data_IF_807207633796
#
_entry.id   IF_807207633796
#
_cell.length_a   1.000
_cell.length_b   1.000
_cell.length_c   1.000
_cell.angle_alpha   90.00
_cell.angle_beta   90.00
_cell.angle_gamma   90.00
#
_symmetry.space_group_name_H-M   'P 1'
#
loop_
_entity.id
_entity.type
_entity.pdbx_description
1 polymer ?
#
# COMPACT_ATOMS: atom_id res chain seq x y z
N UNK A 1 6.89 5.55 13.20
CA UNK A 1 5.92 5.65 11.75
C UNK A 1 6.82 5.83 10.76
N UNK A 2 6.88 4.19 10.41
CA UNK A 2 6.74 3.34 8.71
C UNK A 2 6.36 4.24 7.57
N UNK A 3 6.81 4.69 7.06
CA UNK A 3 5.79 5.87 5.59
C UNK A 3 5.95 4.07 4.62
N UNK A 4 4.31 4.42 4.49
CA UNK A 4 3.85 3.02 3.65
C UNK A 4 4.96 2.87 2.45
N UNK A 5 4.82 1.75 2.24
CA UNK A 5 5.39 1.49 0.53
C UNK A 5 4.84 1.76 -0.37
N UNK A 6 3.33 2.49 -0.21
CA UNK A 6 2.24 1.77 -0.95
C UNK A 6 2.09 2.86 -1.92
N UNK A 7 3.14 3.83 -2.40
CA UNK A 7 3.28 4.12 -3.95
C UNK A 7 3.94 3.78 -4.84
N UNK A 8 3.90 4.55 -6.26
CA UNK A 8 4.38 4.11 -7.18
C UNK A 8 6.15 3.76 -7.11
N UNK A 9 6.78 3.05 -7.59
CA UNK A 9 7.92 3.32 -7.55
C UNK A 9 8.72 4.42 -7.85
N UNK A 10 9.26 5.23 -7.85
CA UNK A 10 10.51 6.71 -7.79
C UNK A 10 11.60 6.35 -7.95
N UNK A 11 12.68 6.57 -8.74
CA UNK A 11 14.20 6.43 -8.88
C UNK A 11 14.42 4.79 -8.46
N UNK A 12 14.35 3.90 -9.09
CA UNK A 12 14.60 2.42 -8.85
C UNK A 12 15.71 2.01 -8.47
N UNK A 13 15.87 0.94 -7.29
CA UNK A 13 16.85 0.94 -6.70
C UNK A 13 16.66 -0.75 -6.78
N UNK A 14 17.81 -1.60 -7.30
CA UNK A 14 17.95 -2.98 -6.95
C UNK A 14 18.65 -3.68 -6.10
N UNK A 15 18.69 -4.30 -5.50
CA UNK A 15 19.45 -5.33 -4.64
C UNK A 15 19.77 -6.27 -5.67
N UNK A 16 21.17 -6.74 -5.62
CA UNK A 16 21.93 -7.25 -6.48
C UNK A 16 21.73 -8.69 -6.35
N UNK A 17 22.05 -9.52 -5.06
CA UNK A 17 21.88 -10.45 -5.14
C UNK A 17 20.54 -11.33 -4.78
N UNK A 18 19.00 -10.39 -4.75
CA UNK A 18 17.81 -11.05 -4.70
C UNK A 18 17.07 -10.50 -5.67
N UNK A 19 17.69 -9.10 -6.61
CA UNK A 19 16.74 -8.62 -7.60
C UNK A 19 15.63 -7.78 -7.07
N UNK A 20 15.29 -7.91 -5.90
CA UNK A 20 13.97 -6.78 -5.15
C UNK A 20 14.31 -5.04 -5.47
N UNK A 21 13.22 -4.89 -5.94
CA UNK A 21 12.92 -3.49 -6.55
C UNK A 21 11.85 -2.50 -5.58
N UNK A 22 13.00 -1.37 -5.42
CA UNK A 22 12.71 -0.56 -4.41
C UNK A 22 12.93 0.75 -4.46
N UNK A 23 11.93 1.68 -4.05
CA UNK A 23 12.26 3.34 -4.20
C UNK A 23 12.94 3.46 -3.69
N UNK A 24 14.24 4.82 -4.00
CA UNK A 24 15.65 5.14 -3.60
C UNK A 24 15.23 5.08 -1.94
N UNK A 25 14.48 6.59 -2.03
CA UNK A 25 14.16 6.51 -0.54
C UNK A 25 13.88 5.32 0.48
N UNK A 26 12.84 4.68 -0.29
CA UNK A 26 12.33 3.24 0.51
C UNK A 26 13.97 2.55 0.89
N UNK A 27 14.60 2.21 0.38
CA UNK A 27 15.74 1.28 0.51
C UNK A 27 16.76 1.94 1.58
N UNK A 28 16.93 3.64 0.83
CA UNK A 28 18.11 3.92 1.66
C UNK A 28 17.46 4.37 3.31
N UNK A 29 16.57 4.55 3.29
CA UNK A 29 15.97 4.21 4.80
C UNK A 29 16.09 3.47 5.56
N UNK A 30 15.58 2.02 5.29
CA UNK A 30 15.52 0.87 5.30
C UNK A 30 16.91 0.23 5.56
N UNK A 31 18.16 1.11 4.82
CA UNK A 31 19.31 0.52 5.34
C UNK A 31 20.32 2.06 6.41
N UNK A 32 19.55 2.71 6.56
CA UNK A 32 20.02 3.50 7.36
C UNK A 32 19.46 3.17 8.74
N UNK A 33 18.28 2.58 9.20
CA UNK A 33 17.61 2.15 10.18
C UNK A 33 18.33 0.62 10.76
N UNK A 34 19.45 0.32 9.98
CA UNK A 34 20.27 -0.66 10.88
C UNK A 34 20.18 -2.18 10.54
N UNK A 35 19.13 -2.65 9.77
CA UNK A 35 19.12 -4.17 9.53
C UNK A 35 20.16 -4.94 8.50
N UNK A 36 20.62 -3.99 8.00
CA UNK A 36 21.52 -4.52 6.51
C UNK A 36 20.69 -5.75 5.64
N UNK A 37 19.22 -5.39 5.12
CA UNK A 37 18.71 -6.98 4.93
C UNK A 37 17.84 -6.25 3.56
N UNK A 38 17.34 -7.03 2.69
CA UNK A 38 16.36 -6.63 2.03
C UNK A 38 15.09 -6.55 2.50
N UNK A 39 14.24 -5.41 2.37
CA UNK A 39 13.05 -5.52 3.15
C UNK A 39 12.26 -6.58 2.61
N UNK A 40 11.64 -6.88 1.65
CA UNK A 40 11.07 -8.06 1.20
C UNK A 40 10.92 -9.75 1.18
N UNK A 41 12.65 -10.09 1.45
CA UNK A 41 13.25 -11.73 1.50
C UNK A 41 13.98 -11.85 2.45
N UNK A 42 14.63 -10.76 3.15
CA UNK A 42 15.78 -10.74 4.40
C UNK A 42 17.07 -11.13 3.95
N UNK A 43 17.48 -11.02 2.80
CA UNK A 43 18.70 -11.72 2.14
C UNK A 43 19.50 -10.51 2.64
N UNK A 44 20.79 -11.33 3.05
CA UNK A 44 22.06 -9.31 3.78
C UNK A 44 22.10 -9.00 2.12
N UNK A 45 22.25 -8.03 3.00
CA UNK A 45 22.35 -6.41 2.13
C UNK A 45 23.57 -6.03 2.83
N UNK A 46 25.10 -6.53 2.82
CA UNK A 46 26.45 -5.97 3.66
C UNK A 46 26.22 -4.11 3.59
N UNK A 47 25.77 -3.75 2.51
CA UNK A 47 26.08 -2.00 2.39
C UNK A 47 25.04 -1.46 0.88
N UNK A 48 25.34 -0.06 1.33
CA UNK A 48 24.51 0.81 0.02
C UNK A 48 25.01 0.41 -1.37
N UNK A 49 26.25 -0.68 -1.19
CA UNK A 49 26.80 -0.59 -2.56
C UNK A 49 26.14 -2.32 -3.46
N UNK A 50 25.55 -2.75 -2.31
CA UNK A 50 24.72 -3.72 -2.74
C UNK A 50 23.30 -3.94 -3.71
N UNK A 51 23.39 -2.10 -3.72
CA UNK A 51 22.29 -1.77 -4.61
C UNK A 51 22.69 -1.22 -5.83
N UNK A 52 22.17 -0.87 -6.62
CA UNK A 52 22.49 -0.48 -8.08
C UNK A 52 21.16 -0.15 -8.59
N UNK A 53 21.07 1.23 -8.93
CA UNK A 53 19.87 1.95 -9.83
C UNK A 53 19.77 1.34 -10.94
N UNK A 54 18.53 1.38 -11.28
CA UNK A 54 17.53 1.04 -12.44
C UNK A 54 16.68 1.80 -13.38
N UNK A 55 17.58 2.31 -14.26
CA UNK A 55 16.57 3.30 -14.83
C UNK A 55 16.30 2.58 -16.04
N UNK A 56 15.27 1.76 -16.42
CA UNK A 56 15.02 0.60 -17.48
C UNK A 56 14.19 0.55 -16.86
N UNK A 57 13.42 0.21 -15.91
CA UNK A 57 12.31 -0.24 -15.55
C UNK A 57 12.00 1.61 -14.80
N UNK A 58 13.03 2.59 -14.23
CA UNK A 58 12.02 4.03 -14.19
C UNK A 58 11.11 3.87 -15.99
N UNK A 59 12.05 4.35 -16.77
CA UNK A 59 11.31 4.15 -18.22
C UNK A 59 10.21 3.56 -18.59
N UNK A 60 10.04 2.05 -17.71
CA UNK A 60 9.23 1.20 -18.17
C UNK A 60 7.84 1.52 -17.14
N UNK A 61 8.27 2.15 -16.35
CA UNK A 61 7.01 3.01 -15.02
C UNK A 61 6.58 4.02 -15.67
N UNK A 62 7.77 4.85 -16.64
CA UNK A 62 6.78 6.39 -17.26
C UNK A 62 6.05 5.98 -18.49
N UNK A 63 6.54 5.04 -18.61
CA UNK A 63 5.73 4.05 -20.49
C UNK A 63 4.12 4.22 -20.03
N UNK A 64 4.25 3.33 -18.87
CA UNK A 64 2.96 2.61 -18.33
C UNK A 64 2.09 3.56 -18.18
N UNK A 65 2.68 4.68 -16.91
CA UNK A 65 1.98 5.63 -16.17
C UNK A 65 2.46 7.20 -16.44
N UNK A 66 2.41 7.43 -17.79
CA UNK A 66 3.19 9.03 -17.92
C UNK A 66 2.39 9.74 -17.30
N UNK A 67 1.01 9.76 -16.73
CA UNK A 67 0.67 10.81 -15.47
C UNK A 67 0.24 10.49 -14.22
N UNK A 68 1.90 9.97 -14.01
CA UNK A 68 1.30 9.04 -12.45
C UNK A 68 0.81 10.24 -11.49
N UNK A 69 0.93 11.30 -11.34
CA UNK A 69 0.02 12.61 -10.26
C UNK A 69 -1.59 12.05 -10.97
N UNK A 70 -2.01 11.84 -11.82
CA UNK A 70 -3.38 11.50 -11.92
C UNK A 70 -3.73 10.12 -11.25
N UNK A 71 -2.82 9.10 -11.71
CA UNK A 71 -2.96 7.58 -11.29
C UNK A 71 -2.90 7.88 -9.63
N UNK A 72 -2.28 8.38 -9.19
CA UNK A 72 -2.11 8.58 -7.49
C UNK A 72 -3.15 9.58 -7.14
N UNK A 73 -4.34 10.07 -7.66
CA UNK A 73 -5.37 10.85 -7.50
C UNK A 73 -6.32 9.76 -7.82
N UNK A 74 -6.50 9.39 -8.92
CA UNK A 74 -7.25 8.32 -9.14
C UNK A 74 -7.56 6.90 -8.06
N UNK A 75 -6.40 6.84 -7.60
CA UNK A 75 -6.10 5.73 -6.99
C UNK A 75 -6.59 6.41 -5.16
N UNK A 76 -6.16 7.51 -4.47
CA UNK A 76 -6.93 8.24 -3.71
C UNK A 76 -8.17 8.19 -3.95
N UNK A 77 -8.87 8.48 -4.79
CA UNK A 77 -9.98 8.96 -4.78
C UNK A 77 -10.98 7.56 -5.20
N UNK A 78 -10.56 6.42 -5.70
CA UNK A 78 -11.03 5.41 -5.51
C UNK A 78 -10.69 4.58 -4.19
N UNK A 79 -9.78 4.63 -3.28
CA UNK A 79 -9.97 4.26 -1.97
C UNK A 79 -11.16 4.95 -1.30
N UNK A 80 -10.78 6.57 -1.17
CA UNK A 80 -11.86 7.08 -0.67
C UNK A 80 -13.09 6.46 -1.09
N UNK A 81 -13.43 6.28 -1.98
CA UNK A 81 -14.76 5.74 -2.54
C UNK A 81 -15.11 4.57 -1.86
N UNK A 82 -14.31 3.20 -2.22
CA UNK A 82 -14.06 2.23 -1.20
C UNK A 82 -14.23 1.86 -0.30
N UNK A 83 -14.10 2.85 0.99
CA UNK A 83 -13.62 3.18 2.09
C UNK A 83 -15.01 3.88 2.71
N UNK A 84 -15.74 4.74 1.88
CA UNK A 84 -16.71 5.07 2.31
C UNK A 84 -17.74 4.69 1.93
N UNK A 85 -18.08 3.50 0.47
CA UNK A 85 -18.73 2.96 0.13
C UNK A 85 -19.01 1.52 1.40
N UNK A 86 -17.69 1.24 2.06
CA UNK A 86 -17.59 0.38 2.97
C UNK A 86 -18.29 0.67 4.04
N UNK A 87 -18.12 2.26 4.44
CA UNK A 87 -18.76 2.77 5.60
C UNK A 87 -20.50 2.75 5.55
N UNK A 88 -20.78 3.11 4.26
CA UNK A 88 -22.65 3.34 3.79
C UNK A 88 -23.05 2.29 4.11
N UNK A 89 -22.41 0.90 3.40
CA UNK A 89 -23.11 -0.41 3.25
C UNK A 89 -23.24 -0.95 4.42
N UNK A 90 -22.04 -0.89 5.80
CA UNK A 90 -21.96 -0.92 7.08
C UNK A 90 -22.87 0.05 8.08
N UNK A 91 -23.18 0.93 7.67
CA UNK A 91 -24.19 1.84 8.22
C UNK A 91 -25.29 1.19 8.01
N UNK A 92 -26.10 0.49 6.90
CA UNK A 92 -26.99 -0.42 5.94
C UNK A 92 -27.04 -1.38 6.82
N UNK A 93 -26.23 -2.02 6.77
CA UNK A 93 -26.26 -3.55 7.73
C UNK A 93 -26.97 -2.93 9.07
N UNK A 94 -25.97 -2.29 9.78
CA UNK A 94 -26.23 -1.81 11.21
C UNK A 94 -28.21 -1.61 11.63
N UNK A 95 -28.80 -0.81 10.66
CA UNK A 95 -29.85 -0.47 10.54
C UNK A 95 -30.66 -1.92 10.35
N UNK A 96 -30.19 -2.37 9.58
CA UNK A 96 -31.18 -4.00 9.67
C UNK A 96 -30.75 -4.59 10.58
N UNK A 97 -29.78 -4.54 11.63
CA UNK A 97 -29.41 -5.39 12.84
C UNK A 97 -30.18 -4.52 13.99
N UNK A 98 -30.06 -3.61 13.64
CA UNK A 98 -30.88 -2.93 15.22
C UNK A 98 -32.25 -2.81 14.48
N UNK A 99 -33.11 -2.73 13.22
CA UNK A 99 -34.46 -2.90 13.28
C UNK A 99 -35.17 -4.32 12.98
N UNK A 100 -34.06 -5.19 13.14
CA UNK A 100 -34.71 -6.94 13.30
C UNK A 100 -34.73 -6.62 14.92
N UNK A 101 -33.44 -5.91 15.81
CA UNK A 101 -33.64 -6.52 17.31
C UNK A 101 -34.40 -5.92 18.38
N UNK A 102 -35.23 -4.42 17.47
CA UNK A 102 -36.59 -4.06 17.91
C UNK A 102 -38.00 -4.56 17.51
N UNK A 103 -37.98 -5.77 16.73
CA UNK A 103 -38.81 -6.51 16.05
C UNK A 103 -38.78 -7.61 16.47
N UNK A 104 -37.86 -8.28 17.22
CA UNK A 104 -37.96 -9.92 18.20
C UNK A 104 -38.09 -9.41 19.40
N UNK A 105 -37.98 -8.28 19.86
CA UNK A 105 -38.29 -7.37 21.89
C UNK A 105 -39.62 -7.39 22.20
N UNK A 106 -40.44 -7.50 20.71
CA UNK A 106 -41.26 -6.25 20.82
C UNK A 106 -43.11 -7.19 21.13
N UNK A 107 -43.06 -8.56 20.87
CA UNK A 107 -44.24 -9.04 21.48
C UNK A 107 -43.96 -10.32 22.63
N UNK A 108 -44.77 -9.90 23.81
CA UNK A 108 -44.97 -10.94 24.86
C UNK A 108 -45.55 -11.54 24.81
N UNK A 109 -45.88 -12.58 25.96
CA UNK A 109 -46.61 -13.89 26.42
C UNK A 109 -46.42 -14.85 25.81
N UNK A 110 -46.43 -16.32 26.48
CA UNK A 110 -46.48 -17.25 27.03
C UNK A 110 -46.21 -17.46 28.15
#
# INVERSE_FOLDING_TARGET
MLSPITGIIKKTRTVMECMHRFCRECIDKAMRLGNNECPACRTHCASRRSLRDDPNFDTLIECLYPDIEKYEEEVAISMIFLDCLSFLNGVLECISVTGLLNLVSGTGFS
#
